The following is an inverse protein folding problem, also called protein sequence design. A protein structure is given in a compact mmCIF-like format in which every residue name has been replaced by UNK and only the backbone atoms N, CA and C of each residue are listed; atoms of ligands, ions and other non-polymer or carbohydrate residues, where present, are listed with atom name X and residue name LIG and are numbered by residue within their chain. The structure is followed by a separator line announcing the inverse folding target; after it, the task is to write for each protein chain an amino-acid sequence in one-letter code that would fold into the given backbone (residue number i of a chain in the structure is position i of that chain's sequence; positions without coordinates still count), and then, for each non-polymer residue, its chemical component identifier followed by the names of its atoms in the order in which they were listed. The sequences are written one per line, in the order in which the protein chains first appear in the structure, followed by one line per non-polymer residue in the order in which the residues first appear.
data_IF_715084045692
#
_entry.id   IF_715084045692
#
_cell.length_a   1.000
_cell.length_b   1.000
_cell.length_c   1.000
_cell.angle_alpha   90.00
_cell.angle_beta   90.00
_cell.angle_gamma   90.00
#
_symmetry.space_group_name_H-M   'P 1'
#
loop_
_entity.id
_entity.type
_entity.pdbx_description
1 polymer ?
#
# COMPACT_ATOMS: atom_id res chain seq x y z
N UNK A 1 -16.84 4.96 10.20
CA UNK A 1 -17.05 4.09 11.69
C UNK A 1 -16.88 4.37 12.50
N UNK A 2 -18.18 5.36 13.25
CA UNK A 2 -18.08 5.87 14.53
C UNK A 2 -17.75 4.55 15.74
N UNK A 3 -18.81 3.77 16.21
CA UNK A 3 -18.20 2.63 17.15
C UNK A 3 -17.03 1.89 16.58
N UNK A 4 -16.19 2.00 15.83
CA UNK A 4 -15.02 1.42 15.76
C UNK A 4 -14.11 2.02 16.04
N UNK A 5 -13.87 3.60 16.05
CA UNK A 5 -13.10 4.39 16.41
C UNK A 5 -13.01 4.51 18.17
N UNK A 6 -15.05 4.56 17.97
CA UNK A 6 -14.81 4.66 19.77
C UNK A 6 -14.04 3.05 20.65
N UNK A 7 -14.20 2.20 19.59
CA UNK A 7 -14.06 0.84 20.35
C UNK A 7 -12.30 0.98 20.23
N UNK A 8 -11.54 1.25 19.54
CA UNK A 8 -10.09 1.04 19.09
C UNK A 8 -9.53 2.11 20.45
N UNK A 9 -10.52 3.95 20.00
CA UNK A 9 -9.85 4.56 21.64
C UNK A 9 -10.15 4.09 22.98
N UNK A 10 -11.09 3.40 23.15
CA UNK A 10 -11.81 2.98 24.97
C UNK A 10 -10.75 1.95 25.49
N UNK A 11 -10.52 0.83 24.46
CA UNK A 11 -10.66 -0.46 24.83
C UNK A 11 -9.21 -0.66 24.31
N UNK A 12 -8.37 -0.28 23.73
CA UNK A 12 -7.05 -0.26 22.52
C UNK A 12 -6.00 0.64 22.82
N UNK A 13 -6.82 1.97 23.71
CA UNK A 13 -5.49 3.20 23.96
C UNK A 13 -5.09 3.52 22.22
N UNK A 14 -5.94 3.16 21.44
CA UNK A 14 -5.42 3.90 20.00
C UNK A 14 -5.24 5.44 20.33
N UNK A 15 -4.21 5.89 19.50
CA UNK A 15 -3.78 7.08 19.05
C UNK A 15 -4.51 7.52 17.61
N UNK A 16 -4.90 8.59 17.66
CA UNK A 16 -5.54 9.38 16.53
C UNK A 16 -4.88 10.41 15.82
N UNK A 17 -4.34 9.82 14.14
CA UNK A 17 -3.53 11.27 13.68
C UNK A 17 -4.56 11.76 12.80
N UNK A 18 -4.78 13.16 13.57
CA UNK A 18 -5.68 14.12 13.12
C UNK A 18 -5.33 14.77 11.31
N UNK A 19 -3.72 14.66 11.31
CA UNK A 19 -3.47 15.16 10.23
C UNK A 19 -3.03 14.21 9.17
N UNK A 20 -3.05 13.23 8.76
CA UNK A 20 -2.86 11.81 8.22
C UNK A 20 -3.26 11.78 6.77
N UNK A 21 -2.51 12.52 5.66
CA UNK A 21 -1.92 12.51 4.33
C UNK A 21 -2.54 11.87 3.26
N UNK A 22 -3.50 11.17 2.58
CA UNK A 22 -3.49 10.40 1.29
C UNK A 22 -2.58 10.75 0.08
N UNK A 23 -1.56 9.86 -0.22
CA UNK A 23 -0.76 10.40 -1.12
C UNK A 23 -1.29 10.22 -2.15
N UNK A 24 -2.27 9.94 -2.90
CA UNK A 24 -3.08 10.26 -4.41
C UNK A 24 -4.42 9.97 -4.12
N UNK A 25 -5.35 10.33 -5.14
CA UNK A 25 -6.40 9.72 -5.36
C UNK A 25 -6.83 8.38 -5.40
N UNK A 26 -8.09 7.79 -5.30
CA UNK A 26 -8.32 6.05 -4.88
C UNK A 26 -7.28 5.47 -3.95
N UNK A 27 -7.84 3.63 -3.78
CA UNK A 27 -7.24 3.22 -3.43
C UNK A 27 -5.61 2.84 -3.92
N UNK A 28 -5.47 2.25 -4.93
CA UNK A 28 -4.03 2.21 -5.17
C UNK A 28 -2.91 2.99 -5.36
N UNK A 29 -3.11 4.23 -5.32
CA UNK A 29 -1.58 5.44 -5.00
C UNK A 29 -1.35 5.24 -3.66
N UNK A 30 -2.08 5.05 -2.74
CA UNK A 30 -2.13 5.23 -1.66
C UNK A 30 -1.35 3.50 -0.87
N UNK A 31 -1.92 2.69 -1.27
CA UNK A 31 -1.53 1.45 -1.00
C UNK A 31 -0.28 0.75 -1.93
N UNK A 32 0.67 1.69 -2.67
CA UNK A 32 1.69 1.09 -3.21
C UNK A 32 2.50 2.18 -2.26
N UNK A 33 2.06 3.36 -2.26
CA UNK A 33 3.15 4.42 -1.27
C UNK A 33 3.40 3.13 0.41
N UNK A 34 2.10 2.98 0.69
CA UNK A 34 2.21 2.35 1.85
C UNK A 34 2.91 0.81 2.16
N UNK A 35 2.90 0.02 1.05
CA UNK A 35 3.00 -1.20 0.89
C UNK A 35 4.62 -1.47 0.25
N UNK A 36 5.09 -0.62 -0.57
CA UNK A 36 6.16 -0.86 -1.30
C UNK A 36 7.21 0.59 -1.16
N UNK A 37 6.75 1.81 -0.20
CA UNK A 37 7.36 2.83 0.21
C UNK A 37 7.17 3.49 -1.32
N UNK A 38 6.97 3.11 -2.46
CA UNK A 38 7.15 4.03 -3.66
C UNK A 38 5.86 4.56 -4.01
N UNK A 39 5.60 5.46 -4.77
CA UNK A 39 4.56 6.25 -5.13
C UNK A 39 4.36 6.45 -6.84
N UNK A 40 3.13 5.68 -7.70
CA UNK A 40 2.81 5.91 -8.73
C UNK A 40 2.15 7.05 -9.37
N UNK A 41 1.92 7.77 -8.38
CA UNK A 41 1.19 9.44 -8.66
C UNK A 41 2.45 10.29 -8.07
N UNK A 42 1.98 11.65 -8.81
CA UNK A 42 3.49 12.47 -7.93
C UNK A 42 2.28 13.17 -7.50
N UNK A 43 3.15 13.97 -6.04
CA UNK A 43 2.61 14.93 -5.01
C UNK A 43 2.77 16.59 -5.72
N UNK A 44 2.17 16.66 -5.91
CA UNK A 44 1.83 17.95 -6.11
C UNK A 44 3.03 19.58 -5.06
N UNK A 45 3.53 20.33 -5.60
CA UNK A 45 3.74 21.02 -4.69
C UNK A 45 2.51 21.68 -3.81
N UNK A 46 2.64 21.77 -2.53
CA UNK A 46 1.81 22.59 -1.50
C UNK A 46 2.55 23.35 -0.49
N UNK A 47 2.01 24.44 0.58
CA UNK A 47 2.40 24.85 1.53
C UNK A 47 2.97 23.72 2.94
N UNK A 48 2.30 22.41 2.47
CA UNK A 48 2.71 21.73 3.30
C UNK A 48 3.56 20.53 2.91
N UNK A 49 3.80 20.30 1.35
CA UNK A 49 4.79 19.18 0.29
C UNK A 49 5.70 20.18 -0.51
N UNK A 50 6.54 19.87 -0.57
CA UNK A 50 7.88 20.06 -1.78
C UNK A 50 7.43 19.91 -2.86
N UNK A 51 6.54 19.07 -2.89
CA UNK A 51 6.29 17.58 -4.01
C UNK A 51 7.11 16.93 -3.92
N UNK A 52 6.47 15.56 -4.63
CA UNK A 52 7.60 14.81 -5.51
C UNK A 52 6.94 14.38 -6.67
N UNK A 53 7.98 13.86 -7.84
CA UNK A 53 7.29 13.04 -8.50
C UNK A 53 7.39 11.15 -8.58
N UNK A 54 6.32 10.56 -9.46
CA UNK A 54 5.98 9.74 -9.02
C UNK A 54 7.45 8.83 -9.53
N UNK A 55 7.54 7.54 -8.47
CA UNK A 55 8.44 6.51 -8.60
C UNK A 55 8.98 5.77 -9.70
N UNK A 56 7.42 5.73 -10.11
CA UNK A 56 7.80 4.14 -11.17
C UNK A 56 7.05 5.38 -12.37
N UNK A 57 8.29 5.58 -13.43
CA UNK A 57 8.13 5.94 -14.83
C UNK A 57 7.36 5.41 -15.61
N UNK A 58 6.45 6.03 -16.33
CA UNK A 58 5.76 5.62 -17.43
C UNK A 58 4.84 4.65 -17.43
N UNK A 59 4.18 4.44 -15.95
CA UNK A 59 3.44 3.31 -15.57
C UNK A 59 3.87 1.74 -15.56
N UNK A 60 5.67 1.29 -15.44
CA UNK A 60 6.45 0.49 -15.45
C UNK A 60 5.58 -0.40 -14.74
N UNK A 61 5.06 -0.14 -13.21
CA UNK A 61 4.65 -0.79 -12.47
C UNK A 61 3.29 -1.54 -13.13
N UNK A 62 2.99 -1.53 -13.93
CA UNK A 62 2.12 -2.17 -14.94
C UNK A 62 2.10 -3.15 -15.63
N UNK A 63 3.49 -3.12 -15.88
CA UNK A 63 3.63 -4.15 -17.20
C UNK A 63 5.08 -5.17 -16.54
N UNK A 64 5.66 -5.03 -15.53
CA UNK A 64 6.46 -5.16 -14.68
C UNK A 64 6.19 -6.11 -13.43
N UNK A 65 6.44 -7.16 -13.24
CA UNK A 65 6.43 -8.22 -11.94
C UNK A 65 7.23 -7.54 -10.64
N UNK A 66 6.19 -7.18 -9.88
CA UNK A 66 7.11 -6.43 -8.56
C UNK A 66 7.49 -7.28 -7.37
N UNK A 67 8.41 -8.65 -8.21
CA UNK A 67 8.79 -9.98 -7.03
C UNK A 67 10.07 -9.38 -6.87
N UNK A 68 10.70 -8.39 -7.65
CA UNK A 68 12.07 -7.23 -7.27
C UNK A 68 11.82 -6.11 -6.37
N UNK A 69 10.45 -5.84 -6.04
CA UNK A 69 10.36 -4.45 -5.37
C UNK A 69 10.28 -4.83 -4.01
N UNK A 70 10.18 -3.12 -3.30
CA UNK A 70 10.40 -3.39 -1.69
C UNK A 70 9.13 -3.24 -0.99
N UNK A 71 8.36 -4.87 -0.78
CA UNK A 71 7.27 -4.80 -0.40
C UNK A 71 7.59 -5.35 0.89
N UNK A 72 6.95 -4.68 1.77
CA UNK A 72 7.01 -4.71 3.33
C UNK A 72 6.64 -6.07 3.93
N UNK A 73 6.17 -7.02 3.03
CA UNK A 73 5.76 -8.41 3.34
C UNK A 73 7.14 -9.19 3.38
N UNK A 74 7.70 -8.66 2.50
CA UNK A 74 8.90 -9.63 2.08
C UNK A 74 10.31 -9.62 3.65
N UNK A 75 10.01 -7.86 3.98
CA UNK A 75 10.82 -7.63 5.02
C UNK A 75 10.69 -8.39 6.43
N UNK A 76 9.34 -8.76 6.80
CA UNK A 76 8.76 -9.58 7.98
C UNK A 76 8.63 -10.91 7.62
N UNK A 77 8.51 -11.62 6.38
CA UNK A 77 9.38 -12.60 6.14
C UNK A 77 10.47 -13.41 6.59
N UNK A 78 11.29 -12.00 5.97
CA UNK A 78 12.87 -12.37 6.32
C UNK A 78 12.90 -12.05 7.78
N UNK A 79 12.48 -11.58 8.81
CA UNK A 79 12.40 -11.46 9.95
C UNK A 79 11.66 -12.56 10.46
N UNK A 80 11.33 -13.25 9.97
CA UNK A 80 10.52 -14.80 10.75
C UNK A 80 9.52 -14.75 10.79
N UNK A 81 8.28 -13.65 10.58
CA UNK A 81 6.95 -13.19 10.90
C UNK A 81 5.92 -14.11 9.63
N UNK A 82 5.17 -15.02 9.83
CA UNK A 82 4.00 -15.11 9.02
C UNK A 82 3.25 -13.98 9.05
N UNK A 83 3.40 -14.07 7.26
CA UNK A 83 2.60 -12.93 6.64
C UNK A 83 0.97 -13.47 5.58
N UNK A 84 0.55 -12.42 5.80
CA UNK A 84 -1.04 -12.81 5.02
C UNK A 84 -1.34 -11.67 4.52
N UNK A 85 -1.53 -11.85 3.37
CA UNK A 85 -2.41 -10.58 2.27
C UNK A 85 -3.55 -10.75 2.20
N UNK A 86 -5.05 -9.99 2.02
CA UNK A 86 -6.02 -10.41 1.87
C UNK A 86 -6.76 -9.20 1.40
N UNK A 87 -7.74 -9.23 0.42
CA UNK A 87 -8.15 -7.90 -0.18
C UNK A 87 -9.59 -8.02 -0.42
N UNK A 88 -10.14 -7.22 -0.46
CA UNK A 88 -11.82 -6.63 -0.53
C UNK A 88 -12.53 -7.16 -1.82
N UNK A 89 -11.36 -7.29 -2.85
CA UNK A 89 -12.38 -7.70 -4.64
C UNK A 89 -11.40 -8.08 -5.33
N UNK A 90 -12.02 -8.90 -6.28
CA UNK A 90 -11.34 -10.03 -7.19
C UNK A 90 -10.03 -9.47 -7.50
N UNK A 91 -9.79 -8.20 -7.50
CA UNK A 91 -8.19 -7.30 -7.99
C UNK A 91 -8.30 -5.78 -7.33
N UNK A 92 -6.91 -6.81 -6.52
CA UNK A 92 -6.80 -5.30 -5.73
C UNK A 92 -5.60 -4.79 -6.05
N UNK A 93 -4.54 -4.16 -5.23
CA UNK A 93 -3.49 -3.13 -4.78
C UNK A 93 -2.73 -3.08 -6.42
N UNK A 94 -2.28 -4.50 -6.43
CA UNK A 94 -1.16 -4.82 -7.14
C UNK A 94 -1.50 -4.90 -8.97
N UNK A 95 -2.39 -5.47 -9.02
CA UNK A 95 -3.09 -6.04 -10.17
C UNK A 95 -4.03 -5.48 -10.78
N UNK A 96 -4.57 -4.59 -10.14
CA UNK A 96 -5.62 -3.28 -10.52
C UNK A 96 -5.12 -2.23 -11.67
N UNK A 97 -5.85 -1.96 -12.65
CA UNK A 97 -7.23 -3.12 -13.28
C UNK A 97 -5.94 -3.95 -14.12
N UNK A 98 -5.53 -3.59 -14.81
CA UNK A 98 -4.31 -4.57 -15.92
C UNK A 98 -3.17 -4.66 -15.33
N UNK A 99 -2.65 -5.06 -14.24
CA UNK A 99 -1.33 -4.70 -13.62
C UNK A 99 -0.91 -6.14 -13.18
N UNK A 100 0.29 -6.72 -14.05
CA UNK A 100 1.01 -7.47 -13.68
C UNK A 100 1.02 -8.06 -12.10
N UNK A 101 0.90 -7.07 -11.36
CA UNK A 101 1.71 -8.08 -9.95
C UNK A 101 2.79 -8.69 -9.72
N UNK A 102 2.35 -9.49 -8.92
CA UNK A 102 3.61 -10.39 -8.17
C UNK A 102 3.53 -11.88 -9.35
N UNK A 103 4.43 -12.45 -9.92
CA UNK A 103 4.95 -13.72 -10.33
C UNK A 103 4.44 -14.44 -9.59
N UNK A 104 5.58 -14.32 -8.44
CA UNK A 104 5.59 -15.65 -7.02
C UNK A 104 4.36 -15.30 -6.26
N UNK A 105 4.11 -16.09 -5.27
CA UNK A 105 2.86 -15.19 -4.46
C UNK A 105 4.18 -14.54 -3.11
N UNK A 106 3.71 -13.77 -3.05
CA UNK A 106 4.28 -12.45 -2.19
C UNK A 106 4.34 -12.38 -0.71
N UNK A 107 3.50 -13.41 -0.33
CA UNK A 107 3.03 -14.02 1.19
C UNK A 107 2.88 -15.47 1.63
N UNK A 108 2.88 -15.35 2.77
CA UNK A 108 2.81 -17.06 3.06
C UNK A 108 1.44 -17.72 2.91
N UNK A 109 -0.05 -16.91 3.74
CA UNK A 109 -0.90 -16.78 2.98
C UNK A 109 -1.11 -15.98 2.36
N UNK A 110 -1.69 -15.99 1.52
CA UNK A 110 -2.40 -14.65 0.25
C UNK A 110 -3.64 -15.49 -0.62
N UNK A 111 -4.03 -14.84 -0.38
CA UNK A 111 -6.13 -15.02 -0.57
C UNK A 111 -6.02 -14.70 -2.37
N UNK A 112 -5.56 -15.71 -2.68
CA UNK A 112 -5.90 -15.45 -4.49
C UNK A 112 -6.35 -16.70 -4.48
#
# INVERSE_FOLDING_TARGET
MPKTAYFLREFYESISFRHLNKVGLNSQPNGFALLLGKTIASIPKSPMSRGHAADYKNRSYRKEYLDNDQFIGFRFQDDGYVTMMSEDWALGVFNWPDCTGYKNKPTDHYMR
#
